data_IF_865310305463
#
_entry.id   IF_865310305463
#
_cell.length_a   1.000
_cell.length_b   1.000
_cell.length_c   1.000
_cell.angle_alpha   90.00
_cell.angle_beta   90.00
_cell.angle_gamma   90.00
#
_symmetry.space_group_name_H-M   'P 1'
#
loop_
_entity.id
_entity.type
_entity.pdbx_description
1 polymer ?
#
# COMPACT_ATOMS: atom_id res chain seq x y z
N UNK A 1 -6.24 9.73 -4.91
CA UNK A 1 -7.43 10.50 -4.72
C UNK A 1 -7.16 10.91 -3.08
N UNK A 2 -8.06 12.02 -3.22
CA UNK A 2 -8.14 12.25 -1.83
C UNK A 2 -8.79 11.67 -0.94
N UNK A 3 -9.06 11.85 0.44
CA UNK A 3 -9.64 10.88 1.03
C UNK A 3 -10.89 10.87 1.33
N UNK A 4 -11.60 9.73 0.89
CA UNK A 4 -13.07 10.22 0.43
C UNK A 4 -13.45 9.98 -0.40
N UNK A 5 -12.45 10.50 -1.81
CA UNK A 5 -13.08 10.41 -3.00
C UNK A 5 -12.62 8.98 -3.85
N UNK A 6 -11.97 8.03 -2.95
CA UNK A 6 -11.94 7.13 -3.45
C UNK A 6 -13.40 5.82 -3.22
N UNK A 7 -13.83 5.37 -4.21
CA UNK A 7 -15.15 4.70 -3.66
C UNK A 7 -14.59 3.66 -3.92
N UNK A 8 -15.07 2.77 -2.46
CA UNK A 8 -14.66 1.00 -2.22
C UNK A 8 -15.88 0.71 -3.00
N UNK A 9 -15.92 -0.92 -3.22
CA UNK A 9 -17.12 -1.45 -3.20
C UNK A 9 -16.41 -3.17 -2.17
N UNK A 10 -17.25 -4.54 -2.63
CA UNK A 10 -17.02 -5.92 -2.19
C UNK A 10 -15.54 -5.98 -2.25
N UNK A 11 -14.61 -5.28 -3.15
CA UNK A 11 -13.37 -6.38 -3.74
C UNK A 11 -12.43 -5.88 -3.04
N UNK A 12 -12.16 -4.51 -2.51
CA UNK A 12 -11.46 -3.66 -1.75
C UNK A 12 -11.07 -4.10 -0.50
N UNK A 13 -9.99 -4.80 -0.05
CA UNK A 13 -9.78 -5.26 1.29
C UNK A 13 -8.59 -3.49 1.92
N UNK A 14 -9.06 -3.58 3.13
CA UNK A 14 -8.25 -2.34 3.30
C UNK A 14 -7.06 -3.22 4.19
N UNK A 15 -6.28 -2.93 3.51
CA UNK A 15 -4.83 -3.20 4.27
C UNK A 15 -4.44 -2.87 5.77
N UNK A 16 -4.83 -1.48 5.79
CA UNK A 16 -3.96 -0.94 7.53
C UNK A 16 -3.83 0.39 6.80
N UNK A 17 -3.56 1.39 8.06
CA UNK A 17 -3.07 2.66 7.93
C UNK A 17 -1.19 2.64 7.75
N UNK A 18 -0.70 3.83 6.68
CA UNK A 18 0.42 3.94 6.41
C UNK A 18 0.63 5.65 7.20
N UNK A 19 1.48 5.31 8.16
CA UNK A 19 2.23 6.35 9.10
C UNK A 19 3.08 7.00 8.23
N UNK A 20 2.81 7.99 7.99
CA UNK A 20 3.76 9.49 7.32
C UNK A 20 5.06 9.84 8.05
N UNK A 21 4.89 9.47 9.56
CA UNK A 21 5.55 10.28 10.47
C UNK A 21 5.87 11.60 10.86
N UNK A 22 4.24 12.34 10.53
CA UNK A 22 4.09 13.82 10.63
C UNK A 22 2.97 13.53 11.50
N UNK A 23 2.60 12.43 11.78
CA UNK A 23 1.15 12.34 13.00
C UNK A 23 -0.10 12.23 11.86
N UNK A 24 0.19 12.08 10.63
CA UNK A 24 -0.38 11.65 9.71
C UNK A 24 -0.57 10.03 8.94
N UNK A 25 -2.15 9.86 8.79
CA UNK A 25 -1.91 8.42 8.29
C UNK A 25 -2.84 8.42 7.42
N UNK A 26 -2.58 7.11 6.53
CA UNK A 26 -3.39 7.40 4.97
C UNK A 26 -3.73 5.81 4.49
N UNK A 27 -4.87 5.39 4.69
CA UNK A 27 -5.63 4.07 4.33
C UNK A 27 -5.03 3.67 2.91
N UNK A 28 -4.87 2.57 3.69
CA UNK A 28 -3.73 1.19 1.73
C UNK A 28 -4.93 0.44 1.67
N UNK A 29 -5.78 0.07 0.14
CA UNK A 29 -6.48 -0.75 -0.28
C UNK A 29 -5.60 -1.60 -1.47
N UNK A 30 -6.07 -2.52 -1.33
CA UNK A 30 -5.75 -3.39 -2.01
C UNK A 30 -7.07 -4.52 -2.97
N UNK A 31 -7.08 -5.29 -3.73
CA UNK A 31 -8.14 -5.74 -4.38
C UNK A 31 -7.71 -7.23 -3.57
N UNK A 32 -9.36 -7.79 -3.89
CA UNK A 32 -9.79 -9.15 -3.03
C UNK A 32 -8.14 -10.33 -3.76
N UNK A 33 -7.98 -10.01 -5.21
CA UNK A 33 -7.65 -11.17 -6.00
C UNK A 33 -6.00 -10.35 -5.36
N UNK A 34 -5.30 -9.72 -5.23
CA UNK A 34 -4.41 -8.97 -5.39
C UNK A 34 -3.81 -9.45 -3.82
N UNK A 35 -4.51 -9.30 -2.88
CA UNK A 35 -4.59 -9.40 -1.54
C UNK A 35 -4.27 -11.19 -0.97
N UNK A 36 -5.30 -11.90 -1.67
CA UNK A 36 -5.01 -13.64 -1.55
C UNK A 36 -3.41 -13.70 -1.92
N UNK A 37 -3.05 -13.09 -2.99
CA UNK A 37 -1.73 -13.34 -3.62
C UNK A 37 -0.86 -12.70 -2.62
N UNK A 38 -1.03 -11.77 -1.60
CA UNK A 38 0.08 -10.80 -1.18
C UNK A 38 0.31 -10.81 0.34
N UNK A 39 -0.92 -11.36 0.98
CA UNK A 39 -1.43 -11.38 2.41
C UNK A 39 0.14 -12.23 3.22
N UNK A 40 0.56 -12.54 2.84
CA UNK A 40 1.83 -13.50 3.80
C UNK A 40 2.99 -12.49 3.08
N UNK A 41 3.26 -11.31 2.84
CA UNK A 41 4.03 -10.26 2.41
C UNK A 41 3.90 -8.90 3.44
N UNK A 42 5.65 -8.60 3.76
CA UNK A 42 5.60 -6.87 4.40
C UNK A 42 5.74 -6.43 3.34
N UNK A 43 4.63 -5.36 2.83
CA UNK A 43 4.84 -4.29 1.57
C UNK A 43 5.54 -2.90 2.32
N UNK A 44 6.85 -2.98 1.71
CA UNK A 44 7.03 -1.37 1.61
C UNK A 44 7.16 -0.71 0.38
N UNK A 45 6.55 0.50 1.10
CA UNK A 45 6.30 1.79 0.13
C UNK A 45 7.10 2.81 -0.34
N UNK A 46 8.10 2.72 -0.90
CA UNK A 46 9.36 3.92 -1.03
C UNK A 46 8.78 5.13 -1.70
N UNK A 47 9.66 6.21 -1.99
CA UNK A 47 9.05 6.98 -2.44
C UNK A 47 10.99 7.82 -3.09
N UNK A 48 10.87 7.42 -4.38
CA UNK A 48 12.07 7.08 -5.35
C UNK A 48 12.31 8.04 -6.22
N UNK A 49 13.42 9.17 -6.53
CA UNK A 49 13.54 9.52 -8.26
C UNK A 49 13.40 8.81 -9.36
N UNK A 50 12.28 9.30 -10.27
CA UNK A 50 12.17 8.77 -11.57
C UNK A 50 10.68 8.89 -12.03
N UNK A 51 10.27 8.59 -13.41
CA UNK A 51 9.21 8.75 -13.93
C UNK A 51 7.57 7.69 -12.87
N UNK A 52 7.27 8.17 -12.89
CA UNK A 52 5.69 7.80 -12.24
C UNK A 52 4.70 7.07 -13.34
N UNK A 53 4.18 6.27 -13.13
CA UNK A 53 3.08 5.50 -14.37
C UNK A 53 2.06 7.03 -14.21
N UNK A 54 2.09 6.39 -15.90
CA UNK A 54 0.96 7.62 -16.66
C UNK A 54 -0.70 8.17 -16.08
N UNK A 55 -1.03 7.45 -14.88
CA UNK A 55 -1.97 7.90 -13.77
C UNK A 55 -1.22 8.07 -12.82
N UNK A 56 -0.15 8.70 -12.24
CA UNK A 56 0.27 8.73 -11.50
C UNK A 56 0.33 10.23 -10.26
N UNK A 57 -0.26 10.74 -9.47
CA UNK A 57 -0.25 12.57 -9.20
C UNK A 57 1.06 13.10 -8.95
N UNK A 58 2.05 11.65 -9.11
CA UNK A 58 3.38 12.31 -8.31
C UNK A 58 3.91 12.66 -9.44
N UNK A 59 4.03 12.23 -10.25
CA UNK A 59 4.53 11.85 -12.33
C UNK A 59 5.23 13.79 -12.29
N UNK A 60 4.43 14.87 -11.89
CA UNK A 60 5.45 15.86 -12.19
C UNK A 60 6.06 16.17 -12.10
N UNK A 61 6.52 15.99 -10.55
CA UNK A 61 7.15 16.26 -8.86
C UNK A 61 8.61 15.22 -9.60
N UNK A 62 8.67 14.69 -10.48
CA UNK A 62 10.11 13.96 -10.62
C UNK A 62 10.42 12.36 -9.49
N UNK A 63 9.53 11.82 -9.27
CA UNK A 63 9.37 11.23 -7.93
C UNK A 63 8.77 10.01 -8.80
N UNK A 64 8.60 8.92 -8.04
CA UNK A 64 7.09 8.11 -8.15
C UNK A 64 7.71 6.70 -6.77
N UNK A 65 6.21 6.16 -6.83
CA UNK A 65 6.42 5.19 -5.57
C UNK A 65 6.75 3.82 -6.29
N UNK A 66 7.16 3.18 -5.16
CA UNK A 66 7.98 2.02 -5.39
C UNK A 66 7.92 1.07 -4.29
N UNK A 67 6.76 -0.40 -4.61
CA UNK A 67 6.38 -1.71 -3.38
C UNK A 67 7.79 -2.33 -3.65
N UNK A 68 8.34 -2.62 -2.45
CA UNK A 68 9.07 -3.96 -2.14
C UNK A 68 8.40 -4.84 -1.36
N UNK A 69 8.02 -6.07 -1.47
CA UNK A 69 8.03 -6.62 -1.04
C UNK A 69 8.99 -7.77 -0.20
N UNK A 70 8.76 -8.71 1.00
CA UNK A 70 9.15 -9.64 1.48
C UNK A 70 8.39 -10.39 2.00
N UNK A 71 8.55 -11.89 2.05
CA UNK A 71 7.48 -12.72 3.25
C UNK A 71 7.90 -12.01 4.38
N UNK A 72 6.62 -12.39 5.15
CA UNK A 72 6.63 -12.39 6.64
C UNK A 72 7.59 -13.70 7.62
N UNK A 73 8.15 -13.09 8.37
CA UNK A 73 8.61 -14.47 9.06
C UNK A 73 7.38 -15.25 9.99
N UNK A 74 7.96 -16.13 10.30
CA UNK A 74 7.26 -16.81 10.97
C UNK A 74 5.97 -16.54 12.44
N UNK A 75 7.35 -15.48 13.03
CA UNK A 75 6.37 -14.26 13.76
C UNK A 75 5.54 -13.27 13.49
N UNK A 76 6.07 -13.09 12.66
CA UNK A 76 4.92 -11.43 11.70
C UNK A 76 3.41 -12.81 11.43
N UNK A 77 3.65 -13.85 10.94
CA UNK A 77 2.22 -14.63 10.31
C UNK A 77 1.87 -15.03 11.75
N UNK A 78 2.77 -15.76 12.88
CA UNK A 78 1.49 -15.76 13.97
C UNK A 78 1.09 -14.56 14.59
N UNK A 79 1.75 -13.67 14.45
CA UNK A 79 0.61 -12.01 14.80
C UNK A 79 -0.54 -11.75 14.04
N UNK A 80 -1.49 -11.86 12.96
CA UNK A 80 -1.72 -12.15 12.05
C UNK A 80 -2.51 -12.73 12.22
N UNK A 81 -2.52 -14.33 12.63
CA UNK A 81 -3.61 -15.10 12.58
C UNK A 81 -4.49 -14.83 14.33
N UNK A 82 -3.70 -14.22 14.58
CA UNK A 82 -4.48 -13.72 16.40
C UNK A 82 -5.84 -12.54 16.15
#
# INVERSE_FOLDING_TARGET
FLEGEFILGDSDIKLGDLDLGDGRCVAMWMSRSQFEYWKHTHLTVDVVKGRGAGFSLEAPLGVRFLIRSRLLSEDELERLSD
#
